data_IF_798076984272
#
_entry.id   IF_798076984272
#
_cell.length_a   1.000
_cell.length_b   1.000
_cell.length_c   1.000
_cell.angle_alpha   90.00
_cell.angle_beta   90.00
_cell.angle_gamma   90.00
#
_symmetry.space_group_name_H-M   'P 1'
#
loop_
_entity.id
_entity.type
_entity.pdbx_description
1 polymer ?
#
# COMPACT_ATOMS: atom_id res chain seq x y z
N UNK A 1 -23.92 13.18 -22.17
CA UNK A 1 -24.64 14.27 -23.42
C UNK A 1 -26.10 14.32 -23.32
N UNK A 2 -26.76 13.37 -23.31
CA UNK A 2 -27.99 13.12 -22.90
C UNK A 2 -28.89 13.84 -21.86
N UNK A 3 -28.64 14.09 -20.95
CA UNK A 3 -29.34 14.85 -19.76
C UNK A 3 -28.95 16.97 -19.66
N UNK A 4 -27.95 17.00 -20.83
CA UNK A 4 -27.96 18.19 -21.22
C UNK A 4 -28.69 18.64 -22.35
N UNK A 5 -28.63 18.20 -23.15
CA UNK A 5 -29.25 18.26 -24.64
C UNK A 5 -30.68 17.76 -24.13
N UNK A 6 -31.37 16.65 -22.94
CA UNK A 6 -32.88 16.67 -23.17
C UNK A 6 -33.53 17.69 -21.90
N UNK A 7 -32.59 18.50 -21.08
CA UNK A 7 -32.82 19.48 -20.46
C UNK A 7 -33.13 21.21 -21.46
N UNK A 8 -32.25 20.75 -22.08
CA UNK A 8 -32.21 22.55 -23.02
C UNK A 8 -33.54 22.09 -23.60
N UNK A 9 -33.64 21.03 -24.49
CA UNK A 9 -35.13 21.00 -25.42
C UNK A 9 -36.54 20.60 -24.86
N UNK A 10 -36.18 20.26 -23.35
CA UNK A 10 -37.02 20.26 -22.81
C UNK A 10 -37.46 21.58 -22.27
N UNK A 11 -36.72 22.68 -22.41
CA UNK A 11 -37.43 24.18 -21.38
C UNK A 11 -36.75 24.28 -20.26
N UNK A 12 -35.88 22.85 -19.60
CA UNK A 12 -35.56 23.12 -18.21
C UNK A 12 -34.50 24.02 -17.80
N UNK A 13 -34.23 24.41 -16.90
CA UNK A 13 -33.32 25.00 -16.21
C UNK A 13 -31.84 24.54 -16.10
N UNK A 14 -30.96 24.74 -17.36
CA UNK A 14 -29.96 23.95 -17.37
C UNK A 14 -29.02 24.99 -16.04
N UNK A 15 -29.23 25.99 -15.41
CA UNK A 15 -28.34 26.41 -14.83
C UNK A 15 -28.44 25.26 -13.31
N UNK A 16 -29.76 24.81 -12.97
CA UNK A 16 -30.13 24.33 -12.16
C UNK A 16 -29.50 22.42 -11.96
N UNK A 17 -29.58 22.38 -13.44
CA UNK A 17 -28.94 21.15 -14.18
C UNK A 17 -27.18 20.91 -14.28
N UNK A 18 -26.78 22.01 -14.61
CA UNK A 18 -25.32 22.56 -14.23
C UNK A 18 -24.86 22.53 -12.40
N UNK A 19 -25.64 23.02 -11.78
CA UNK A 19 -25.54 23.13 -10.33
C UNK A 19 -25.64 21.77 -9.85
N UNK A 20 -26.58 20.92 -9.91
CA UNK A 20 -26.91 19.64 -9.36
C UNK A 20 -25.87 18.71 -9.63
N UNK A 21 -25.50 18.78 -11.32
CA UNK A 21 -24.73 17.22 -11.97
C UNK A 21 -23.17 18.00 -11.20
N UNK A 22 -22.83 19.43 -11.03
CA UNK A 22 -21.32 19.60 -10.58
C UNK A 22 -21.59 19.31 -9.15
N UNK A 23 -22.93 19.66 -8.25
CA UNK A 23 -22.78 18.82 -6.55
C UNK A 23 -22.11 17.67 -6.46
N UNK A 24 -22.84 16.38 -7.48
CA UNK A 24 -22.82 14.72 -7.68
C UNK A 24 -21.74 14.45 -8.32
N UNK A 25 -20.83 15.44 -9.11
CA UNK A 25 -19.84 14.89 -9.49
C UNK A 25 -18.79 14.99 -8.57
N UNK A 26 -18.42 16.39 -7.28
CA UNK A 26 -17.87 16.96 -6.73
C UNK A 26 -18.38 15.86 -5.54
N UNK A 27 -19.56 15.42 -5.20
CA UNK A 27 -19.72 14.18 -4.06
C UNK A 27 -19.26 12.55 -4.64
N UNK A 28 -18.88 12.15 -5.45
CA UNK A 28 -18.15 10.92 -6.37
C UNK A 28 -16.70 11.14 -6.17
N UNK A 29 -16.21 12.28 -6.53
CA UNK A 29 -14.82 12.41 -6.35
C UNK A 29 -14.26 12.45 -5.49
N UNK A 30 -15.40 13.07 -4.10
CA UNK A 30 -14.41 13.28 -2.59
C UNK A 30 -14.57 11.40 -2.06
N UNK A 31 -15.67 10.90 -2.98
CA UNK A 31 -15.89 9.28 -2.16
C UNK A 31 -14.92 8.55 -2.80
N UNK A 32 -14.38 8.63 -4.29
CA UNK A 32 -13.20 8.00 -4.53
C UNK A 32 -11.74 8.70 -4.26
N UNK A 33 -11.77 9.66 -3.82
CA UNK A 33 -10.62 10.64 -2.88
C UNK A 33 -10.00 9.83 -1.52
N UNK A 34 -11.29 9.35 -0.87
CA UNK A 34 -11.00 8.70 0.32
C UNK A 34 -10.77 7.37 -0.03
N UNK A 35 -11.55 6.80 -0.78
CA UNK A 35 -10.97 4.92 -1.03
C UNK A 35 -9.81 5.19 -1.51
N UNK A 36 -9.26 5.87 -2.37
CA UNK A 36 -7.83 6.05 -2.87
C UNK A 36 -7.23 5.98 -1.36
N UNK A 37 -7.23 7.07 -0.60
CA UNK A 37 -6.16 7.75 0.76
C UNK A 37 -6.48 6.19 1.12
N UNK A 38 -7.68 5.18 1.76
CA UNK A 38 -7.80 4.35 2.34
C UNK A 38 -7.29 3.16 1.72
N UNK A 39 -7.02 3.27 0.48
CA UNK A 39 -6.03 1.87 0.02
C UNK A 39 -4.66 2.00 0.19
N UNK A 40 -4.27 3.18 0.44
CA UNK A 40 -2.60 3.97 0.34
C UNK A 40 -2.08 3.16 1.84
N UNK A 41 -3.03 4.21 2.34
CA UNK A 41 -3.16 3.95 4.31
C UNK A 41 -2.44 2.27 4.51
N UNK A 42 -3.40 1.25 4.00
CA UNK A 42 -3.62 -0.25 4.26
C UNK A 42 -2.14 -0.37 3.82
N UNK A 43 -1.96 0.08 2.26
CA UNK A 43 -0.26 -0.62 2.00
C UNK A 43 0.34 0.26 2.60
N UNK A 44 1.09 1.44 3.63
CA UNK A 44 1.54 2.08 4.58
C UNK A 44 1.31 1.00 5.46
N UNK A 45 0.58 0.58 5.98
CA UNK A 45 0.59 -0.45 7.22
C UNK A 45 1.13 -1.41 7.10
N UNK A 46 0.68 -2.56 5.86
CA UNK A 46 1.37 -3.87 5.46
C UNK A 46 2.98 -3.34 4.91
N UNK A 47 3.53 -2.41 4.48
CA UNK A 47 4.81 -2.22 4.69
C UNK A 47 5.57 -2.34 5.93
N UNK A 48 4.87 -1.06 6.70
CA UNK A 48 5.32 -1.17 8.17
C UNK A 48 5.29 -2.19 8.79
N UNK A 49 4.36 -2.93 9.35
CA UNK A 49 4.04 -3.64 10.17
C UNK A 49 4.54 -5.57 9.71
N UNK A 50 4.62 -5.62 8.33
CA UNK A 50 5.12 -6.94 7.94
C UNK A 50 6.59 -6.88 7.14
N UNK A 51 6.80 -5.95 6.32
CA UNK A 51 8.03 -5.46 5.50
C UNK A 51 9.63 -5.25 6.59
N UNK A 52 9.12 -4.33 7.67
CA UNK A 52 10.02 -3.72 8.63
C UNK A 52 9.97 -4.64 9.40
N UNK A 53 8.79 -4.88 10.49
CA UNK A 53 8.91 -5.86 11.33
C UNK A 53 9.52 -7.45 11.64
N UNK A 54 8.70 -7.88 10.53
CA UNK A 54 9.29 -9.26 10.65
C UNK A 54 11.53 -9.40 10.18
N UNK A 55 12.19 -8.45 9.18
CA UNK A 55 13.56 -8.65 9.63
C UNK A 55 14.21 -8.05 11.31
N UNK A 56 13.38 -7.24 11.23
CA UNK A 56 13.62 -6.77 13.07
C UNK A 56 13.44 -7.70 14.20
N UNK A 57 12.27 -8.38 14.03
CA UNK A 57 11.76 -9.55 14.99
C UNK A 57 13.01 -10.86 14.68
N UNK A 58 13.55 -11.05 13.55
CA UNK A 58 14.27 -12.08 13.14
C UNK A 58 15.59 -11.57 13.64
N UNK A 59 15.92 -10.65 13.71
CA UNK A 59 17.22 -9.72 14.45
C UNK A 59 16.95 -10.05 15.52
N UNK A 60 15.97 -9.48 16.54
CA UNK A 60 15.33 -10.01 18.00
C UNK A 60 15.94 -11.42 18.35
N UNK A 61 15.37 -11.67 17.57
CA UNK A 61 14.97 -13.82 17.97
C UNK A 61 16.45 -14.49 17.88
N UNK A 62 17.44 -14.10 17.01
CA UNK A 62 19.22 -14.78 17.23
C UNK A 62 19.86 -13.96 17.85
N UNK A 63 19.60 -12.42 17.92
CA UNK A 63 20.00 -11.79 19.44
C UNK A 63 19.78 -12.32 21.01
N UNK A 64 18.73 -12.91 20.85
CA UNK A 64 18.33 -13.64 22.40
C UNK A 64 18.57 -14.54 22.16
N UNK A 65 18.74 -15.70 21.21
CA UNK A 65 19.27 -17.10 21.17
C UNK A 65 20.52 -17.16 21.26
N UNK A 66 21.61 -16.08 20.88
CA UNK A 66 22.69 -15.88 21.35
C UNK A 66 23.64 -15.85 22.71
N UNK A 67 22.46 -15.59 23.33
CA UNK A 67 22.69 -15.55 24.88
C UNK A 67 22.26 -17.19 25.41
N UNK A 68 21.64 -17.59 24.86
CA UNK A 68 21.42 -19.37 25.06
C UNK A 68 22.92 -19.95 24.74
N UNK A 69 23.00 -19.94 23.66
CA UNK A 69 23.88 -20.36 22.98
C UNK A 69 24.36 -19.78 21.53
N UNK A 70 25.54 -20.24 21.13
CA UNK A 70 26.38 -19.36 20.08
C UNK A 70 26.25 -20.00 18.64
N UNK A 71 26.00 -21.50 19.08
CA UNK A 71 26.01 -22.04 17.64
C UNK A 71 24.95 -22.56 17.46
N UNK A 72 24.01 -22.67 16.32
CA UNK A 72 22.74 -23.07 15.68
C UNK A 72 23.05 -24.11 14.65
N UNK A 73 22.74 -25.56 14.65
CA UNK A 73 23.07 -26.22 13.24
C UNK A 73 24.43 -26.52 13.24
N UNK A 74 25.66 -26.28 14.22
CA UNK A 74 27.09 -25.86 13.87
C UNK A 74 27.48 -24.35 13.39
N UNK A 75 26.69 -23.93 12.79
CA UNK A 75 26.92 -21.96 12.58
C UNK A 75 26.72 -21.38 13.91
N UNK A 76 27.38 -20.62 13.51
CA UNK A 76 27.55 -19.11 14.28
C UNK A 76 26.14 -18.58 13.62
N UNK A 77 25.66 -17.95 15.58
CA UNK A 77 24.43 -17.27 15.20
C UNK A 77 25.18 -15.91 14.80
N UNK A 78 25.50 -15.33 15.31
CA UNK A 78 25.75 -14.29 14.32
C UNK A 78 26.22 -14.28 13.24
N UNK A 79 26.94 -15.36 12.74
CA UNK A 79 26.82 -15.60 11.16
C UNK A 79 25.41 -15.65 10.24
N UNK A 80 24.55 -16.26 11.36
CA UNK A 80 23.53 -16.79 10.76
C UNK A 80 22.45 -15.21 10.62
N UNK A 81 22.94 -14.77 11.55
CA UNK A 81 21.82 -13.38 11.40
C UNK A 81 21.94 -12.28 10.59
N UNK A 82 23.91 -12.82 10.44
CA UNK A 82 23.76 -11.68 9.34
C UNK A 82 23.71 -11.99 7.53
N UNK A 83 23.49 -13.39 7.47
CA UNK A 83 23.69 -14.19 6.31
C UNK A 83 21.58 -13.95 6.07
N UNK A 84 21.01 -14.22 6.74
CA UNK A 84 19.73 -13.58 6.74
C UNK A 84 18.87 -12.55 7.00
N UNK A 85 19.94 -11.58 7.32
CA UNK A 85 19.23 -9.85 7.31
C UNK A 85 20.11 -9.61 5.82
N UNK A 86 21.30 -10.22 5.12
CA UNK A 86 21.48 -9.66 3.99
C UNK A 86 20.90 -10.19 3.13
N UNK A 87 19.92 -11.38 3.27
CA UNK A 87 19.31 -11.92 1.90
C UNK A 87 17.86 -11.39 2.48
N UNK A 88 16.97 -11.65 3.45
CA UNK A 88 15.64 -11.44 3.55
C UNK A 88 15.47 -9.57 3.14
N UNK A 89 16.68 -8.84 3.52
CA UNK A 89 16.09 -7.37 3.48
C UNK A 89 15.91 -7.14 2.37
N UNK A 90 17.24 -7.69 1.13
CA UNK A 90 17.30 -7.07 -0.04
C UNK A 90 15.74 -8.25 -0.89
N UNK A 91 15.70 -9.20 -0.83
CA UNK A 91 14.34 -10.50 -1.33
C UNK A 91 13.24 -9.61 -0.88
N UNK A 92 13.04 -8.59 0.40
CA UNK A 92 11.71 -8.25 0.97
C UNK A 92 11.49 -6.60 0.30
N UNK A 93 12.75 -5.70 -0.20
CA UNK A 93 12.61 -4.73 -0.86
C UNK A 93 12.37 -5.38 -2.42
N UNK A 94 12.86 -5.99 -2.73
CA UNK A 94 12.85 -6.50 -4.52
C UNK A 94 11.21 -7.06 -4.56
N UNK A 95 10.84 -7.36 -3.78
CA UNK A 95 9.34 -8.11 -3.62
C UNK A 95 8.21 -7.05 -3.66
N UNK A 96 8.71 -6.25 -2.80
CA UNK A 96 8.01 -4.41 -2.85
C UNK A 96 7.93 -3.80 -4.08
N UNK A 97 9.52 -3.65 -4.78
CA UNK A 97 9.10 -2.91 -6.30
C UNK A 97 9.04 -3.66 -7.38
N UNK A 98 8.79 -4.86 -7.13
CA UNK A 98 7.88 -5.97 -7.58
C UNK A 98 6.02 -5.71 -7.77
N UNK A 99 5.82 -5.70 -6.64
CA UNK A 99 4.66 -5.77 -5.86
C UNK A 99 4.18 -3.85 -6.44
N UNK A 100 5.07 -3.06 -6.20
CA UNK A 100 4.87 -1.49 -6.33
C UNK A 100 4.52 -1.43 -8.64
N UNK A 101 5.69 -2.27 -8.73
CA UNK A 101 5.33 -2.00 -10.38
C UNK A 101 4.03 -2.63 -10.91
N UNK A 102 3.50 -4.11 -10.43
CA UNK A 102 2.21 -5.06 -10.85
C UNK A 102 1.21 -3.42 -10.29
N UNK A 103 1.42 -3.20 -9.49
CA UNK A 103 0.27 -1.92 -9.16
C UNK A 103 0.46 -0.37 -10.00
N UNK A 104 1.15 -0.41 -10.59
CA UNK A 104 1.74 1.04 -11.21
C UNK A 104 1.23 0.85 -12.65
N UNK A 105 0.57 -0.42 -12.88
CA UNK A 105 -0.36 -0.63 -14.63
C UNK A 105 -1.72 -0.30 -14.20
N UNK A 106 -2.01 1.11 -15.40
CA UNK A 106 -2.89 2.00 -15.36
C UNK A 106 -2.58 3.00 -15.02
N UNK A 107 -1.90 3.99 -15.72
CA UNK A 107 -1.61 5.70 -15.76
C UNK A 107 -2.07 5.74 -17.16
#
# INVERSE_FOLDING_TARGET
MNGFCSTTEAGGDVKLYLKTTGEQALFEWKIKREKYMHQLSAYAEFYTGIMIAAPLFLVALFSIMSFVQRQVMGFDILFLTRASTYLLIPLINLGFLLFLKGMEVEM
#
